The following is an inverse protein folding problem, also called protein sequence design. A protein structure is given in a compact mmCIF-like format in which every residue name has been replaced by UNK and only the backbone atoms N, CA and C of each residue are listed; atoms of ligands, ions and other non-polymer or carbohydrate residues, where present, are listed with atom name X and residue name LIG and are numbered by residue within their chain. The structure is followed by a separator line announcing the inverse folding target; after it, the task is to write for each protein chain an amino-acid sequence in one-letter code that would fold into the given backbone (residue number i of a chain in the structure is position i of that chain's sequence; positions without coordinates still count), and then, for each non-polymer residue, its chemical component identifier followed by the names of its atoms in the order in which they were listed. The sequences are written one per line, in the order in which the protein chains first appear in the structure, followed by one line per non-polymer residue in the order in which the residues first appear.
data_IF_116237968274
#
_entry.id   IF_116237968274
#
_cell.length_a   1.000
_cell.length_b   1.000
_cell.length_c   1.000
_cell.angle_alpha   90.00
_cell.angle_beta   90.00
_cell.angle_gamma   90.00
#
_symmetry.space_group_name_H-M   'P 1'
#
loop_
_entity.id
_entity.type
_entity.pdbx_description
1 polymer ?
#
# COMPACT_ATOMS: atom_id res chain seq x y z
N UNK A 1 -19.10 13.56 9.02
CA UNK A 1 -17.87 12.42 9.24
C UNK A 1 -16.51 12.78 9.22
N UNK A 2 -16.22 12.45 10.49
CA UNK A 2 -14.54 12.31 10.56
C UNK A 2 -13.76 11.13 9.71
N UNK A 3 -12.70 11.25 9.32
CA UNK A 3 -12.10 10.40 8.91
C UNK A 3 -10.71 10.83 8.92
N UNK A 4 -9.42 9.75 9.29
CA UNK A 4 -7.75 10.11 9.38
C UNK A 4 -7.10 8.91 9.06
N UNK A 5 -6.14 8.85 8.49
CA UNK A 5 -5.21 8.33 7.68
C UNK A 5 -5.40 6.28 8.76
N UNK A 6 -5.57 5.50 8.17
CA UNK A 6 -5.66 4.05 9.18
C UNK A 6 -3.96 3.92 8.87
N UNK A 7 -3.97 3.35 10.04
CA UNK A 7 -2.56 3.20 11.25
C UNK A 7 -1.93 2.18 9.81
N UNK A 8 -2.93 1.45 8.97
CA UNK A 8 -1.40 0.72 8.10
C UNK A 8 -1.34 1.51 6.69
N UNK A 9 -1.74 3.07 6.32
CA UNK A 9 -1.41 3.46 5.02
C UNK A 9 0.05 3.44 5.23
N UNK A 10 0.82 4.21 6.12
CA UNK A 10 2.14 4.57 5.92
C UNK A 10 2.94 3.43 6.27
N UNK A 11 2.31 2.07 6.20
CA UNK A 11 2.99 0.45 6.04
C UNK A 11 2.65 0.20 4.74
N UNK A 12 1.91 0.14 3.85
CA UNK A 12 1.36 0.18 2.45
C UNK A 12 1.86 0.77 1.77
N UNK A 13 1.80 2.54 1.90
CA UNK A 13 2.49 3.37 1.01
C UNK A 13 3.99 3.83 1.97
N UNK A 14 5.24 3.30 2.15
CA UNK A 14 6.01 3.85 3.07
C UNK A 14 6.71 5.41 2.98
N UNK A 15 6.64 6.40 3.82
CA UNK A 15 7.04 7.99 3.55
C UNK A 15 8.39 7.86 2.80
N UNK A 16 9.19 7.10 2.96
CA UNK A 16 10.45 6.90 2.04
C UNK A 16 10.63 7.11 0.58
N UNK A 17 9.52 6.22 0.25
CA UNK A 17 8.78 6.18 -1.02
C UNK A 17 8.64 7.66 -1.81
N UNK A 18 8.22 8.45 -0.70
CA UNK A 18 7.80 9.28 -1.55
C UNK A 18 8.86 10.27 -2.28
N UNK A 19 9.93 10.33 -1.69
CA UNK A 19 11.25 10.75 -2.27
C UNK A 19 11.56 10.40 -3.55
N UNK A 20 10.85 9.64 -4.27
CA UNK A 20 11.10 8.67 -5.83
C UNK A 20 10.26 9.13 -6.28
N UNK A 21 8.92 9.42 -6.06
CA UNK A 21 7.76 10.06 -6.83
C UNK A 21 7.90 10.79 -7.97
N UNK A 22 7.01 10.96 -8.82
CA UNK A 22 7.33 12.11 -9.95
C UNK A 22 5.66 12.46 -9.13
N UNK A 23 6.19 14.20 -8.87
CA UNK A 23 5.02 14.82 -8.67
C UNK A 23 4.51 15.38 -9.51
N UNK A 24 3.23 15.53 -9.79
CA UNK A 24 2.33 16.70 -10.60
C UNK A 24 2.23 18.37 -10.05
N UNK A 25 2.58 19.22 -10.99
CA UNK A 25 2.23 20.53 -10.68
C UNK A 25 0.61 21.27 -11.48
N UNK A 26 0.18 21.95 -10.91
CA UNK A 26 -0.92 22.39 -11.08
C UNK A 26 -1.23 23.95 -10.64
N UNK A 27 -1.06 24.91 -11.75
CA UNK A 27 -1.03 26.35 -11.24
C UNK A 27 0.40 26.72 -10.36
N UNK A 28 1.35 25.99 -10.73
CA UNK A 28 2.69 25.66 -10.23
C UNK A 28 2.79 25.47 -8.87
N UNK A 29 1.80 24.95 -8.20
CA UNK A 29 1.79 23.96 -6.86
C UNK A 29 2.07 22.46 -7.34
N UNK A 30 3.07 22.10 -6.45
CA UNK A 30 2.98 20.43 -6.60
C UNK A 30 2.08 20.21 -5.74
N UNK A 31 1.07 19.02 -6.49
CA UNK A 31 0.01 18.32 -6.12
C UNK A 31 0.34 16.90 -5.83
N UNK A 32 -0.53 15.86 -5.97
CA UNK A 32 -0.20 14.45 -5.57
C UNK A 32 0.93 14.07 -6.95
N UNK A 33 1.13 13.34 -6.34
CA UNK A 33 2.17 11.95 -8.03
C UNK A 33 1.22 11.62 -8.55
N UNK A 34 1.61 11.51 -10.00
CA UNK A 34 1.43 10.42 -10.93
C UNK A 34 0.17 9.16 -10.45
N UNK A 35 1.27 8.61 -9.42
CA UNK A 35 1.21 7.09 -9.05
C UNK A 35 1.82 7.24 -7.70
N UNK A 36 1.24 6.53 -6.77
CA UNK A 36 2.18 5.67 -5.57
C UNK A 36 2.46 4.80 -5.69
N UNK A 37 3.34 4.28 -5.10
CA UNK A 37 3.83 2.41 -5.20
C UNK A 37 4.02 2.19 -3.83
N UNK A 38 2.86 1.69 -3.49
CA UNK A 38 2.65 0.49 -2.83
C UNK A 38 3.19 -0.63 -2.11
N UNK A 39 3.76 -1.19 -0.99
CA UNK A 39 4.42 -2.78 -0.86
C UNK A 39 3.47 -3.92 -1.45
N UNK A 40 2.44 -3.12 -1.59
CA UNK A 40 1.69 -4.53 -2.19
C UNK A 40 0.57 -3.91 -3.21
N UNK A 41 0.18 -4.77 -4.29
CA UNK A 41 -0.59 -4.21 -5.02
C UNK A 41 -2.33 -3.99 -5.15
N UNK A 42 -2.30 -2.81 -4.64
CA UNK A 42 -3.72 -2.36 -3.99
C UNK A 42 -4.98 -2.24 -4.73
N UNK A 43 -4.65 -2.64 -6.35
CA UNK A 43 -5.62 -2.84 -7.55
C UNK A 43 -6.36 -3.93 -7.14
N UNK A 44 -5.39 -5.03 -6.77
CA UNK A 44 -5.92 -6.35 -6.26
C UNK A 44 -6.44 -6.93 -5.19
N UNK A 45 -6.36 -6.08 -3.74
CA UNK A 45 -6.82 -5.95 -2.53
C UNK A 45 -8.10 -5.26 -2.70
N UNK A 46 -8.47 -4.21 -2.90
CA UNK A 46 -9.61 -3.43 -2.94
C UNK A 46 -10.10 -3.63 -3.79
N UNK A 47 -9.90 -4.52 -5.35
CA UNK A 47 -10.46 -4.02 -6.40
C UNK A 47 -10.41 -2.81 -7.10
N UNK A 48 -11.09 -3.08 -8.29
CA UNK A 48 -11.04 -2.07 -9.57
C UNK A 48 -12.15 -1.99 -10.01
N UNK A 49 -13.11 -0.96 -10.23
CA UNK A 49 -14.75 -0.31 -11.17
C UNK A 49 -14.38 0.69 -11.61
N UNK A 50 -14.58 0.67 -12.90
CA UNK A 50 -14.82 1.64 -13.87
C UNK A 50 -14.96 1.56 -15.23
N UNK A 51 -16.00 2.90 -15.25
CA UNK A 51 -16.38 2.89 -16.93
C UNK A 51 -16.10 3.99 -17.55
N UNK A 52 -15.29 3.99 -18.61
CA UNK A 52 -14.64 5.20 -19.61
C UNK A 52 -15.19 4.96 -21.06
N UNK A 53 -14.76 5.72 -21.98
CA UNK A 53 -15.56 5.94 -23.47
C UNK A 53 -14.66 4.31 -23.63
N UNK A 54 -15.18 3.66 -24.40
CA UNK A 54 -14.29 2.27 -25.25
C UNK A 54 -13.74 1.36 -24.62
N UNK A 55 -13.93 1.89 -23.02
CA UNK A 55 -13.46 0.17 -21.84
C UNK A 55 -13.74 0.59 -20.86
N UNK A 56 -14.17 -0.58 -20.16
CA UNK A 56 -14.58 -0.34 -18.83
C UNK A 56 -13.44 -1.30 -18.11
N UNK A 57 -13.22 -1.32 -16.49
CA UNK A 57 -12.41 -2.30 -15.77
C UNK A 57 -13.10 -2.89 -14.49
N UNK A 58 -13.18 -4.34 -14.68
CA UNK A 58 -13.48 -4.55 -13.42
C UNK A 58 -12.67 -5.79 -12.80
N UNK A 59 -12.32 -5.49 -11.73
CA UNK A 59 -11.04 -6.41 -10.72
C UNK A 59 -11.89 -6.71 -9.57
N UNK A 60 -12.12 -7.91 -9.31
CA UNK A 60 -12.53 -7.94 -7.63
C UNK A 60 -11.13 -8.13 -6.96
N UNK A 61 -12.10 -8.17 -5.40
CA UNK A 61 -10.74 -7.93 -4.39
C UNK A 61 -9.95 -9.30 -4.36
N UNK A 62 -9.10 -9.62 -3.80
CA UNK A 62 -8.26 -10.67 -3.53
C UNK A 62 -7.88 -10.27 -1.82
N UNK A 63 -7.65 -11.68 -1.15
CA UNK A 63 -6.83 -11.70 -0.25
C UNK A 63 -5.06 -10.97 0.13
N UNK A 64 -5.43 -10.32 1.25
CA UNK A 64 -3.92 -9.73 1.12
C UNK A 64 -3.04 -10.57 1.84
N UNK A 65 -3.05 -11.44 2.64
CA UNK A 65 -2.42 -12.61 3.25
C UNK A 65 -1.67 -13.31 1.76
N UNK A 66 -2.85 -14.26 0.77
CA UNK A 66 -2.13 -14.31 -0.45
C UNK A 66 -1.30 -13.76 -1.24
N UNK A 67 -1.95 -12.46 -1.34
CA UNK A 67 -0.99 -11.18 -2.56
C UNK A 67 0.13 -11.09 -1.59
N UNK A 68 0.64 -10.98 -0.05
CA UNK A 68 2.06 -11.45 0.43
C UNK A 68 2.66 -12.74 0.46
N UNK A 69 1.67 -13.78 0.41
CA UNK A 69 2.85 -15.08 0.17
C UNK A 69 3.49 -14.76 -1.34
N UNK A 70 2.39 -14.81 -2.22
CA UNK A 70 2.51 -14.97 -4.09
C UNK A 70 4.06 -13.23 -4.23
N UNK A 71 4.21 -12.66 -3.37
CA UNK A 71 5.15 -11.31 -3.46
C UNK A 71 6.36 -12.49 -2.42
N UNK A 72 6.27 -13.05 -1.77
CA UNK A 72 7.49 -13.68 -1.17
C UNK A 72 8.28 -14.87 -1.86
N UNK A 73 7.33 -15.41 -2.74
CA UNK A 73 7.06 -16.67 -3.94
C UNK A 73 8.29 -15.91 -4.72
N UNK A 74 7.87 -14.72 -5.33
CA UNK A 74 8.62 -14.09 -6.26
C UNK A 74 9.57 -13.94 -5.61
N UNK A 75 10.20 -12.99 -4.90
CA UNK A 75 11.31 -12.97 -4.17
C UNK A 75 12.33 -13.96 -4.03
N UNK A 76 11.47 -15.09 -3.77
CA UNK A 76 12.53 -16.14 -4.15
C UNK A 76 12.92 -16.75 -5.35
N UNK A 77 12.25 -16.04 -6.49
CA UNK A 77 12.65 -16.73 -7.73
C UNK A 77 11.30 -17.70 -8.51
N UNK A 78 10.44 -18.01 -7.42
CA UNK A 78 9.72 -18.67 -7.56
C UNK A 78 8.32 -17.93 -8.28
N UNK A 79 7.36 -18.70 -9.17
CA UNK A 79 6.35 -18.65 -9.83
C UNK A 79 5.14 -17.93 -9.20
N UNK A 80 4.27 -17.17 -9.19
CA UNK A 80 3.58 -16.95 -8.39
C UNK A 80 2.16 -17.86 -8.31
N UNK A 81 1.64 -18.56 -7.06
CA UNK A 81 0.49 -19.25 -7.41
C UNK A 81 -1.36 -18.43 -7.92
N UNK A 82 -2.03 -19.94 -8.38
CA UNK A 82 -3.54 -19.08 -8.67
C UNK A 82 -4.16 -18.53 -7.46
N UNK A 83 -4.57 -17.40 -7.68
CA UNK A 83 -5.35 -16.87 -6.85
C UNK A 83 -6.79 -16.68 -7.15
N UNK A 84 -7.53 -16.84 -6.10
CA UNK A 84 -9.13 -16.67 -6.26
C UNK A 84 -9.57 -15.34 -5.71
N UNK A 85 -10.87 -14.76 -6.28
CA UNK A 85 -11.26 -13.59 -5.46
C UNK A 85 -11.40 -13.81 -3.82
N UNK A 86 -11.64 -12.84 -3.20
CA UNK A 86 -12.03 -13.27 -1.70
C UNK A 86 -11.89 -11.59 -1.56
N UNK A 87 -14.06 -11.55 -0.88
CA UNK A 87 -13.60 -10.50 0.35
C UNK A 87 -13.68 -11.00 1.52
N UNK A 88 -12.86 -9.70 2.18
CA UNK A 88 -13.14 -9.75 3.49
C UNK A 88 -14.66 -9.53 4.13
N UNK A 89 -14.47 -10.82 5.28
CA UNK A 89 -15.66 -11.00 6.42
C UNK A 89 -16.82 -11.44 5.42
N UNK A 90 -16.90 -12.42 3.75
CA UNK A 90 -17.61 -12.87 3.21
C UNK A 90 -17.67 -14.37 3.87
N UNK A 91 -18.45 -14.66 3.94
CA UNK A 91 -18.74 -16.35 4.61
C UNK A 91 -19.27 -17.27 3.84
N UNK A 92 -19.54 -16.54 2.45
CA UNK A 92 -19.75 -17.41 1.17
C UNK A 92 -18.62 -18.08 0.70
N UNK A 93 -19.13 -18.78 -0.51
CA UNK A 93 -18.41 -19.11 -1.38
C UNK A 93 -17.83 -18.67 -3.05
N UNK A 94 -16.72 -19.02 -2.95
CA UNK A 94 -16.03 -18.76 -4.50
C UNK A 94 -15.81 -19.08 -4.91
N UNK A 95 -16.02 -19.85 -6.30
CA UNK A 95 -15.52 -21.38 -6.86
C UNK A 95 -15.43 -20.83 -8.40
N UNK A 96 -14.07 -21.20 -8.74
CA UNK A 96 -14.60 -21.22 -10.62
C UNK A 96 -14.46 -21.98 -11.00
N UNK A 97 -15.80 -21.15 -12.34
CA UNK A 97 -16.14 -22.03 -13.07
C UNK A 97 -15.60 -21.92 -14.63
N UNK A 98 -14.91 -21.37 -14.91
CA UNK A 98 -14.33 -21.05 -16.08
C UNK A 98 -13.28 -20.09 -15.65
N UNK A 99 -12.10 -19.75 -17.03
CA UNK A 99 -11.04 -18.95 -16.93
C UNK A 99 -11.77 -18.04 -16.59
N UNK A 100 -11.41 -16.96 -16.22
CA UNK A 100 -12.18 -15.75 -15.35
C UNK A 100 -13.41 -15.80 -15.35
N UNK A 101 -14.40 -16.63 -14.43
CA UNK A 101 -15.56 -16.66 -14.37
C UNK A 101 -15.21 -17.15 -13.08
N UNK A 102 -16.06 -16.77 -12.40
CA UNK A 102 -16.39 -17.37 -10.80
C UNK A 102 -18.01 -17.56 -10.39
N UNK A 103 -18.36 -18.74 -9.60
CA UNK A 103 -20.11 -18.04 -8.87
C UNK A 103 -19.77 -17.70 -7.79
N UNK A 104 -20.31 -16.75 -7.18
CA UNK A 104 -20.45 -16.33 -5.75
C UNK A 104 -21.68 -16.72 -5.08
N UNK A 105 -21.84 -17.61 -3.81
CA UNK A 105 -22.64 -18.61 -3.38
C UNK A 105 -22.78 -17.56 -1.63
N UNK A 106 -23.98 -17.15 -1.84
CA UNK A 106 -24.30 -17.13 -0.14
C UNK A 106 -24.63 -18.49 0.33
N UNK A 107 -24.82 -18.52 2.15
CA UNK A 107 -25.12 -19.11 2.64
C UNK A 107 -26.51 -19.72 3.21
N UNK A 108 -26.77 -20.44 2.86
CA UNK A 108 -28.23 -21.33 2.97
C UNK A 108 -28.14 -22.63 3.72
N UNK A 109 -28.67 -22.91 4.91
CA UNK A 109 -29.00 -23.93 5.93
C UNK A 109 -30.69 -24.13 6.17
N UNK A 110 -31.00 -25.58 5.86
CA UNK A 110 -32.00 -26.10 6.38
C UNK A 110 -32.02 -26.76 8.06
N UNK A 111 -33.12 -26.01 8.80
CA UNK A 111 -32.81 -25.60 10.05
C UNK A 111 -34.12 -27.14 10.76
N UNK A 112 -34.97 -27.02 9.88
CA UNK A 112 -36.28 -28.46 9.81
C UNK A 112 -36.68 -28.61 8.78
N UNK A 113 -37.86 -29.43 8.91
CA UNK A 113 -38.72 -29.47 8.04
C UNK A 113 -39.70 -28.66 6.98
N UNK A 114 -40.04 -26.97 7.81
CA UNK A 114 -40.36 -26.17 7.46
C UNK A 114 -39.62 -24.95 7.38
N UNK A 115 -38.17 -24.87 7.26
CA UNK A 115 -37.64 -24.10 8.10
C UNK A 115 -36.65 -24.03 7.44
N UNK A 116 -35.88 -22.86 6.87
CA UNK A 116 -33.96 -22.83 6.17
C UNK A 116 -33.81 -21.10 7.24
N UNK A 117 -32.49 -21.43 6.75
CA UNK A 117 -31.71 -19.94 7.41
C UNK A 117 -30.95 -19.34 6.03
N UNK A 118 -30.87 -18.36 5.86
CA UNK A 118 -29.87 -17.86 5.18
C UNK A 118 -29.39 -16.96 5.78
N UNK A 119 -27.73 -17.00 5.97
CA UNK A 119 -26.90 -16.71 6.85
C UNK A 119 -25.62 -15.69 6.24
N UNK A 120 -25.71 -15.66 4.81
CA UNK A 120 -25.09 -14.80 3.64
C UNK A 120 -25.78 -14.49 2.46
N UNK A 121 -25.24 -13.70 1.81
CA UNK A 121 -25.87 -13.26 0.58
C UNK A 121 -24.82 -12.83 -0.29
N UNK A 122 -24.73 -13.56 -1.65
CA UNK A 122 -23.45 -13.17 -2.57
C UNK A 122 -23.33 -11.68 -2.71
N UNK A 123 -21.15 -11.90 -2.65
CA UNK A 123 -21.17 -10.01 -2.96
C UNK A 123 -22.17 -9.48 -3.55
N UNK A 124 -22.17 -8.15 -3.50
CA UNK A 124 -22.88 -7.10 -4.01
C UNK A 124 -24.28 -7.20 -4.16
N UNK A 125 -25.18 -8.08 -3.21
CA UNK A 125 -26.08 -8.21 -3.05
C UNK A 125 -26.74 -7.74 -1.65
N UNK A 126 -26.71 -6.47 -1.59
CA UNK A 126 -27.45 -5.69 -0.74
C UNK A 126 -28.60 -6.30 0.10
N UNK A 127 -28.80 -6.52 1.63
CA UNK A 127 -29.61 -6.91 2.49
C UNK A 127 -31.19 -6.27 1.93
N UNK A 128 -31.31 -5.02 2.19
CA UNK A 128 -32.80 -4.34 1.88
C UNK A 128 -32.93 -4.92 0.35
N UNK A 129 -32.12 -4.97 -0.72
CA UNK A 129 -32.63 -5.17 -2.20
C UNK A 129 -32.80 -6.65 -2.13
N UNK A 130 -32.32 -7.49 -1.29
CA UNK A 130 -32.98 -8.94 -1.50
C UNK A 130 -33.89 -8.90 -0.70
N UNK A 131 -34.33 -8.61 0.21
CA UNK A 131 -35.68 -8.40 0.57
C UNK A 131 -36.84 -8.15 -0.34
N UNK A 132 -36.45 -6.86 -0.53
CA UNK A 132 -37.92 -6.30 -1.62
C UNK A 132 -37.44 -7.09 -2.99
N UNK A 133 -36.67 -7.40 -4.18
CA UNK A 133 -36.81 -8.28 -4.83
C UNK A 133 -36.87 -9.65 -5.15
N UNK A 134 -36.80 -10.24 -4.12
CA UNK A 134 -36.44 -11.90 -3.57
C UNK A 134 -37.57 -12.21 -2.72
N UNK A 135 -37.46 -11.86 -1.59
CA UNK A 135 -38.36 -12.13 -0.48
C UNK A 135 -40.14 -11.83 -0.18
N UNK A 136 -40.40 -10.71 -0.57
CA UNK A 136 -41.24 -10.16 -0.61
C UNK A 136 -41.97 -10.69 -1.86
N UNK A 137 -41.55 -10.45 -3.03
CA UNK A 137 -42.26 -12.07 -4.32
C UNK A 137 -42.68 -13.56 -3.48
N UNK A 138 -41.66 -14.32 -3.44
CA UNK A 138 -41.93 -15.20 -2.72
C UNK A 138 -42.87 -15.23 -1.85
N UNK A 139 -42.75 -14.26 -0.44
CA UNK A 139 -43.91 -13.98 0.46
C UNK A 139 -45.47 -14.34 -0.36
N UNK A 140 -45.68 -12.95 -1.06
CA UNK A 140 -46.76 -12.07 -1.34
C UNK A 140 -47.16 -12.96 -2.80
N UNK A 141 -46.28 -13.71 -3.82
CA UNK A 141 -46.90 -13.98 -5.10
C UNK A 141 -46.38 -12.32 -5.96
N UNK A 142 -46.71 -12.68 -6.88
CA UNK A 142 -46.54 -11.99 -8.10
C UNK A 142 -47.26 -12.33 -9.22
N UNK A 143 -48.09 -11.43 -10.66
CA UNK A 143 -49.25 -11.77 -10.94
C UNK A 143 -48.32 -13.35 -12.29
N UNK A 144 -46.98 -13.43 -12.14
CA UNK A 144 -46.46 -14.08 -12.93
C UNK A 144 -45.67 -15.48 -12.11
N UNK A 145 -45.87 -15.13 -10.48
CA UNK A 145 -45.06 -16.28 -9.88
C UNK A 145 -45.69 -16.56 -8.53
N UNK A 146 -46.39 -17.67 -8.20
CA UNK A 146 -46.66 -17.96 -6.94
C UNK A 146 -45.99 -17.46 -5.97
N UNK A 147 -46.86 -17.09 -4.45
CA UNK A 147 -45.91 -17.72 -3.29
C UNK A 147 -45.60 -18.57 -3.21
N UNK A 148 -44.01 -18.62 -2.34
CA UNK A 148 -43.12 -19.68 -2.24
C UNK A 148 -42.98 -19.77 -1.10
N UNK A 149 -43.17 -18.88 0.10
CA UNK A 149 -42.77 -18.93 1.11
C UNK A 149 -44.05 -18.25 2.08
N UNK A 150 -43.98 -19.14 3.55
CA UNK A 150 -45.25 -18.47 4.01
C UNK A 150 -44.81 -16.99 5.00
N UNK A 151 -43.65 -17.15 5.77
CA UNK A 151 -43.64 -15.78 6.45
C UNK A 151 -41.79 -16.09 6.31
N UNK A 152 -41.25 -14.96 6.65
CA UNK A 152 -39.63 -14.95 7.10
C UNK A 152 -39.40 -13.77 8.02
N UNK A 153 -38.44 -13.60 9.01
CA UNK A 153 -38.09 -13.06 10.26
C UNK A 153 -36.53 -12.72 9.67
N UNK A 154 -36.35 -10.86 9.85
CA UNK A 154 -34.75 -10.56 9.86
C UNK A 154 -34.37 -10.51 11.52
N UNK A 155 -33.26 -11.00 11.38
CA UNK A 155 -32.34 -10.96 12.54
C UNK A 155 -30.68 -10.09 12.61
N UNK A 156 -31.01 -9.48 11.02
CA UNK A 156 -29.41 -8.87 10.72
C UNK A 156 -28.95 -7.44 11.80
N UNK A 157 -27.65 -7.78 11.83
CA UNK A 157 -26.96 -6.71 12.51
C UNK A 157 -26.30 -5.59 11.62
N UNK A 158 -25.90 -4.46 11.66
CA UNK A 158 -25.40 -3.52 10.67
C UNK A 158 -24.29 -4.33 10.06
N UNK A 159 -23.90 -5.51 10.10
CA UNK A 159 -22.47 -5.95 9.50
C UNK A 159 -22.99 -7.55 8.92
N UNK A 160 -23.69 -8.03 9.52
CA UNK A 160 -24.54 -9.15 9.24
C UNK A 160 -25.53 -9.81 9.11
N UNK A 161 -25.95 -10.70 7.66
CA UNK A 161 -27.05 -11.17 7.61
C UNK A 161 -27.95 -12.19 7.87
N UNK A 162 -28.87 -12.21 8.08
CA UNK A 162 -29.60 -13.53 8.61
C UNK A 162 -31.48 -13.91 8.32
N UNK A 163 -31.70 -14.56 7.47
CA UNK A 163 -33.22 -14.37 7.15
C UNK A 163 -33.82 -15.80 7.66
N UNK A 164 -34.68 -15.90 9.07
CA UNK A 164 -35.35 -17.35 9.05
C UNK A 164 -36.58 -17.26 8.48
N UNK A 165 -36.48 -18.31 7.43
CA UNK A 165 -37.76 -18.35 6.59
C UNK A 165 -38.82 -19.68 6.47
N UNK A 166 -39.60 -19.71 6.63
CA UNK A 166 -40.81 -20.59 6.87
C UNK A 166 -41.57 -21.03 5.26
N UNK A 167 -42.06 -22.44 5.10
CA UNK A 167 -42.19 -22.69 3.96
C UNK A 167 -43.07 -23.68 4.48
N UNK A 168 -43.93 -24.74 3.48
CA UNK A 168 -44.36 -25.92 3.52
C UNK A 168 -43.98 -26.53 3.50
N UNK A 169 -43.86 -28.06 4.21
CA UNK A 169 -43.01 -29.18 3.84
C UNK A 169 -43.00 -29.89 2.37
N UNK A 170 -43.76 -29.63 1.87
CA UNK A 170 -44.09 -30.02 0.44
C UNK A 170 -42.99 -28.93 -0.41
N UNK A 171 -43.19 -27.57 0.26
CA UNK A 171 -42.48 -26.27 -0.71
C UNK A 171 -40.73 -26.64 -0.89
N UNK A 172 -40.45 -26.77 0.91
CA UNK A 172 -39.67 -27.05 0.84
C UNK A 172 -38.84 -28.31 0.56
N UNK A 173 -39.18 -29.23 -0.11
CA UNK A 173 -38.60 -30.85 0.07
C UNK A 173 -38.76 -29.94 -1.92
N UNK A 174 -39.77 -29.68 -2.55
CA UNK A 174 -39.57 -29.00 -4.04
C UNK A 174 -38.24 -27.92 -4.05
N UNK A 175 -37.63 -26.91 -2.99
CA UNK A 175 -36.94 -26.39 -3.28
C UNK A 175 -35.32 -26.57 -3.14
N UNK A 176 -35.71 -27.87 -1.94
CA UNK A 176 -34.55 -28.38 -2.09
C UNK A 176 -33.60 -29.00 -3.15
N UNK A 177 -34.89 -30.11 -4.05
CA UNK A 177 -34.99 -30.55 -4.76
C UNK A 177 -34.35 -29.86 -6.13
N UNK A 178 -34.71 -28.59 -6.29
CA UNK A 178 -34.25 -27.57 -7.16
C UNK A 178 -33.10 -26.96 -6.84
N UNK A 179 -32.39 -27.04 -5.88
CA UNK A 179 -31.22 -26.37 -5.14
C UNK A 179 -31.87 -25.15 -4.81
N UNK A 180 -31.45 -25.18 -3.43
CA UNK A 180 -31.84 -24.03 -2.30
C UNK A 180 -31.35 -22.44 -2.58
N UNK A 181 -30.16 -22.68 -2.80
CA UNK A 181 -29.33 -21.81 -3.83
C UNK A 181 -29.42 -20.73 -4.53
N UNK A 182 -30.31 -21.40 -6.09
CA UNK A 182 -30.53 -21.22 -7.23
C UNK A 182 -31.75 -20.71 -6.99
N UNK A 183 -32.53 -21.44 -5.81
CA UNK A 183 -34.44 -21.06 -5.31
C UNK A 183 -34.68 -19.73 -5.01
N UNK A 184 -33.46 -19.37 -3.83
CA UNK A 184 -33.10 -18.15 -3.18
C UNK A 184 -32.29 -17.49 -3.75
N UNK A 185 -31.75 -17.40 -5.20
CA UNK A 185 -31.31 -16.81 -5.92
C UNK A 185 -29.75 -16.15 -4.96
N UNK A 186 -29.33 -17.04 -4.07
CA UNK A 186 -28.03 -16.45 -3.82
C UNK A 186 -27.13 -17.71 -4.24
N UNK A 187 -27.00 -17.31 -5.71
CA UNK A 187 -25.77 -17.47 -6.22
C UNK A 187 -25.46 -16.00 -7.15
N UNK A 188 -24.44 -15.91 -7.59
CA UNK A 188 -24.56 -14.65 -8.60
C UNK A 188 -22.90 -14.56 -8.93
N UNK A 189 -23.36 -14.95 -10.81
CA UNK A 189 -21.98 -14.74 -11.81
C UNK A 189 -21.03 -13.88 -11.77
N UNK A 190 -19.99 -13.87 -11.22
CA UNK A 190 -18.82 -12.73 -10.78
C UNK A 190 -17.73 -13.30 -12.77
N UNK A 191 -18.06 -12.71 -13.31
CA UNK A 191 -17.20 -12.37 -14.58
C UNK A 191 -15.98 -11.25 -14.87
N UNK A 192 -14.74 -11.49 -14.76
CA UNK A 192 -13.60 -10.90 -14.85
C UNK A 192 -13.33 -11.07 -16.17
N UNK A 193 -13.20 -10.39 -17.29
CA UNK A 193 -12.90 -10.55 -18.79
C UNK A 193 -12.42 -9.14 -19.15
N UNK A 194 -12.64 -7.92 -18.45
CA UNK A 194 -11.99 -6.99 -18.52
C UNK A 194 -11.39 -6.55 -17.57
N UNK A 195 -9.90 -6.54 -17.37
CA UNK A 195 -8.91 -6.09 -16.42
C UNK A 195 -8.36 -5.42 -16.96
N UNK A 196 -8.57 -3.85 -17.36
CA UNK A 196 -8.18 -2.82 -17.89
C UNK A 196 -7.50 -1.92 -16.82
N UNK A 197 -6.12 -1.63 -17.24
CA UNK A 197 -5.44 -0.43 -16.71
C UNK A 197 -4.95 0.75 -17.05
N UNK A 198 -4.44 1.38 -16.71
CA UNK A 198 -3.49 2.24 -16.85
C UNK A 198 -2.14 1.61 -16.48
N UNK A 199 -0.78 0.99 -17.25
CA UNK A 199 0.19 1.56 -16.55
C UNK A 199 1.09 2.13 -15.99
N UNK A 200 2.31 2.12 -15.40
CA UNK A 200 3.39 3.00 -15.10
C UNK A 200 3.61 4.04 -16.29
N UNK A 201 3.71 3.45 -17.44
CA UNK A 201 3.75 4.86 -18.28
C UNK A 201 2.65 5.96 -18.74
N UNK A 202 1.38 5.23 -18.56
CA UNK A 202 0.32 5.88 -18.61
C UNK A 202 -0.49 5.49 -19.83
N UNK A 203 -0.17 4.13 -20.41
CA UNK A 203 -0.21 3.00 -21.00
C UNK A 203 -2.10 2.20 -21.02
N UNK A 204 -2.87 2.36 -21.48
CA UNK A 204 -3.94 1.56 -21.06
C UNK A 204 -3.27 -0.19 -21.70
N UNK A 205 -3.64 -0.61 -20.89
CA UNK A 205 -3.31 -2.69 -21.24
C UNK A 205 -4.28 -3.23 -20.60
N UNK A 206 -4.82 -4.25 -21.14
CA UNK A 206 -5.89 -5.01 -21.14
C UNK A 206 -4.47 -6.20 -20.32
N UNK A 207 -5.05 -6.80 -19.32
CA UNK A 207 -4.73 -8.03 -18.65
C UNK A 207 -5.73 -9.38 -18.86
N UNK A 208 -4.93 -10.41 -19.06
CA UNK A 208 -5.68 -11.48 -19.05
C UNK A 208 -5.77 -12.25 -17.88
N UNK A 209 -4.79 -12.71 -16.96
CA UNK A 209 -4.64 -12.62 -15.72
C UNK A 209 -4.55 -11.79 -14.77
N UNK A 210 -4.66 -12.18 -13.26
CA UNK A 210 -4.54 -11.23 -12.04
C UNK A 210 -2.57 -11.79 -11.75
N UNK A 211 -2.69 -12.68 -12.08
CA UNK A 211 -0.48 -12.82 -12.72
C UNK A 211 -0.08 -12.24 -12.92
N UNK A 212 -0.88 -11.48 -14.43
CA UNK A 212 0.20 -10.75 -15.25
C UNK A 212 0.16 -9.59 -14.62
N UNK A 213 -1.28 -8.99 -13.49
CA UNK A 213 -1.01 -8.02 -12.90
C UNK A 213 0.16 -7.70 -11.82
N UNK A 214 -0.12 -8.98 -11.22
CA UNK A 214 0.80 -9.18 -9.90
C UNK A 214 2.62 -8.91 -10.68
N UNK A 215 2.77 -9.78 -11.56
CA UNK A 215 4.15 -9.50 -12.30
C UNK A 215 4.55 -8.25 -12.34
N UNK A 216 3.41 -7.62 -13.37
CA UNK A 216 4.27 -5.57 -13.82
C UNK A 216 4.51 -5.13 -12.78
N UNK A 217 3.10 -5.26 -11.57
CA UNK A 217 3.54 -4.68 -10.47
C UNK A 217 4.83 -5.08 -9.51
N UNK A 218 5.39 -6.27 -9.27
CA UNK A 218 6.48 -6.80 -8.86
C UNK A 218 7.79 -6.56 -9.49
N UNK A 219 8.01 -6.52 -10.72
CA UNK A 219 8.82 -5.86 -11.63
C UNK A 219 9.39 -4.69 -11.37
N UNK A 220 7.90 -3.81 -11.18
CA UNK A 220 8.56 -1.99 -11.28
C UNK A 220 8.27 -2.18 -9.54
N UNK A 221 7.56 -2.46 -9.13
CA UNK A 221 8.50 -2.33 -7.26
C UNK A 221 9.51 -2.88 -7.04
N UNK A 222 10.25 -3.68 -7.56
CA UNK A 222 11.50 -4.07 -7.24
C UNK A 222 12.38 -3.10 -7.64
N UNK A 223 12.53 -2.85 -9.03
CA UNK A 223 12.90 -1.56 -9.05
C UNK A 223 12.86 -0.49 -8.50
N UNK A 224 11.73 -0.13 -8.04
CA UNK A 224 11.83 1.03 -7.26
C UNK A 224 12.49 0.93 -5.43
N UNK A 225 12.47 -0.54 -5.25
CA UNK A 225 13.08 -1.38 -3.80
C UNK A 225 15.21 -0.83 -4.44
N UNK A 226 15.55 -0.63 -5.47
CA UNK A 226 16.50 -0.69 -6.22
C UNK A 226 17.13 1.03 -5.46
N UNK A 227 15.89 1.80 -6.22
CA UNK A 227 15.76 3.58 -6.04
C UNK A 227 16.05 3.95 -4.85
N UNK A 228 14.89 3.18 -4.11
CA UNK A 228 14.92 3.54 -2.66
C UNK A 228 16.14 3.10 -1.88
N UNK A 229 17.18 1.68 -2.10
CA UNK A 229 18.13 1.51 -1.63
C UNK A 229 19.51 3.03 -1.84
N UNK A 230 19.16 2.94 -2.95
CA UNK A 230 20.82 4.08 -3.18
C UNK A 230 19.98 5.47 -2.98
N UNK A 231 18.57 5.86 -3.32
CA UNK A 231 18.62 7.14 -2.07
C UNK A 231 18.92 6.86 -0.98
N UNK A 232 18.48 6.05 -0.18
CA UNK A 232 18.70 6.03 1.38
C UNK A 232 20.67 5.80 1.53
N UNK A 233 20.89 5.10 0.81
CA UNK A 233 22.35 5.43 0.77
C UNK A 233 23.13 6.15 0.33
N UNK A 234 22.28 7.39 -0.73
CA UNK A 234 22.55 8.63 -0.74
C UNK A 234 22.75 10.12 0.59
N UNK A 235 21.41 9.97 1.32
CA UNK A 235 20.87 10.47 2.06
C UNK A 235 21.94 10.25 3.45
N UNK A 236 21.95 9.02 3.83
CA UNK A 236 22.68 8.49 5.19
C UNK A 236 24.60 9.02 4.89
N UNK A 237 24.65 8.71 3.48
CA UNK A 237 26.37 9.21 3.38
C UNK A 237 26.24 10.53 3.49
N UNK A 238 25.52 10.93 3.11
CA UNK A 238 25.88 12.99 2.91
C UNK A 238 25.42 13.21 4.46
N UNK A 239 24.38 12.78 5.38
CA UNK A 239 24.31 12.76 7.16
C UNK A 239 25.72 12.56 7.24
N UNK A 240 26.36 11.40 7.51
CA UNK A 240 27.57 11.01 7.76
C UNK A 240 28.29 12.08 7.36
N UNK A 241 28.65 12.47 6.27
CA UNK A 241 29.46 13.32 5.74
C UNK A 241 29.53 14.63 6.66
N UNK A 242 27.91 15.24 6.72
CA UNK A 242 27.76 16.53 7.15
C UNK A 242 28.35 16.04 8.89
N UNK A 243 27.72 14.91 9.71
CA UNK A 243 27.99 14.85 11.08
C UNK A 243 30.08 14.58 11.38
N UNK A 244 30.73 14.22 10.08
CA UNK A 244 31.65 13.99 10.05
C UNK A 244 32.56 15.66 10.41
N UNK A 245 32.19 16.10 9.30
CA UNK A 245 32.66 17.39 9.19
C UNK A 245 32.37 18.48 10.19
N UNK A 246 31.18 18.17 10.89
CA UNK A 246 31.23 19.35 12.12
C UNK A 246 32.21 18.37 13.48
N UNK A 247 31.77 16.99 13.36
CA UNK A 247 32.62 16.52 14.16
C UNK A 247 34.40 16.82 14.60
N UNK A 248 34.80 17.22 12.60
CA UNK A 248 35.72 17.55 13.21
C UNK A 248 36.14 18.93 13.20
N UNK A 249 35.37 19.77 12.84
CA UNK A 249 35.54 21.23 13.29
C UNK A 249 35.55 21.59 14.40
N UNK A 250 34.57 20.67 15.44
CA UNK A 250 34.70 20.97 16.93
C UNK A 250 35.78 20.63 17.41
N UNK A 251 36.37 19.36 16.95
CA UNK A 251 37.82 18.94 17.83
C UNK A 251 38.79 19.73 16.88
N UNK A 252 39.30 20.14 16.01
CA UNK A 252 39.92 21.10 15.46
C UNK A 252 40.14 22.37 16.11
N UNK A 253 38.42 22.75 16.64
CA UNK A 253 38.78 24.09 17.53
C UNK A 253 39.15 24.26 18.87
N UNK A 254 38.54 22.93 19.39
CA UNK A 254 39.05 22.78 20.86
C UNK A 254 40.37 22.40 21.07
N UNK A 255 40.74 21.81 20.14
CA UNK A 255 42.66 21.61 20.26
C UNK A 255 43.03 22.81 19.34
N UNK A 256 42.41 23.78 19.00
CA UNK A 256 43.20 24.96 19.04
C UNK A 256 43.98 25.44 17.34
N UNK A 257 43.83 23.67 16.80
CA UNK A 257 44.20 23.87 15.47
C UNK A 257 43.40 24.64 14.87
N UNK A 258 42.33 24.68 14.94
CA UNK A 258 41.40 25.74 13.89
C UNK A 258 41.07 26.87 14.49
N UNK A 259 41.37 28.40 14.60
CA UNK A 259 41.00 29.94 15.13
C UNK A 259 39.81 30.24 14.09
N UNK A 260 38.89 30.60 14.30
CA UNK A 260 38.01 31.37 13.75
C UNK A 260 37.31 32.89 14.36
N UNK A 261 38.26 33.18 15.76
CA UNK A 261 37.69 34.58 16.33
C UNK A 261 38.29 35.85 15.33
N UNK A 262 37.39 36.87 15.16
CA UNK A 262 37.77 38.01 14.31
C UNK A 262 38.59 37.50 13.29
N UNK A 263 38.00 37.15 12.94
CA UNK A 263 38.62 36.42 11.41
C UNK A 263 37.27 36.96 10.23
N UNK A 264 37.63 37.93 9.74
CA UNK A 264 36.75 37.99 8.34
C UNK A 264 35.66 36.62 7.42
N UNK A 265 34.18 36.54 7.55
CA UNK A 265 33.64 35.97 6.95
C UNK A 265 34.38 35.35 5.42
N UNK A 266 34.71 35.91 4.53
CA UNK A 266 35.51 35.51 3.26
C UNK A 266 36.70 34.82 3.50
N UNK A 267 37.68 35.25 4.65
CA UNK A 267 38.78 34.32 5.06
C UNK A 267 38.61 33.02 5.73
N UNK A 268 37.63 33.06 6.61
CA UNK A 268 37.01 32.01 7.25
C UNK A 268 36.87 30.59 6.10
N UNK A 269 35.37 31.05 4.94
CA UNK A 269 35.55 30.38 4.19
C UNK A 269 36.24 29.45 3.36
N UNK A 270 37.52 30.37 2.94
CA UNK A 270 39.21 30.51 2.28
C UNK A 270 39.63 29.18 2.59
N UNK A 271 39.48 29.56 4.32
CA UNK A 271 40.73 28.63 5.63
C UNK A 271 39.71 27.39 5.10
N UNK A 272 38.48 27.26 5.96
CA UNK A 272 38.01 25.49 5.54
C UNK A 272 38.23 24.51 4.19
N UNK A 273 37.97 25.63 2.81
CA UNK A 273 38.01 24.70 1.66
C UNK A 273 39.76 24.96 1.92
N UNK A 274 40.46 25.46 2.14
CA UNK A 274 41.96 25.00 2.18
C UNK A 274 42.18 23.69 2.65
N UNK A 275 41.35 23.73 4.08
CA UNK A 275 41.74 22.78 5.05
C UNK A 275 40.76 21.27 4.14
N UNK A 276 40.08 21.51 3.38
CA UNK A 276 39.45 20.27 2.72
C UNK A 276 37.93 19.82 4.13
N UNK A 277 37.42 21.22 4.48
CA UNK A 277 36.29 20.85 4.54
C UNK A 277 34.87 20.60 2.62
N UNK A 278 34.49 20.10 3.61
CA UNK A 278 33.39 19.85 2.55
C UNK A 278 31.97 20.97 2.29
N UNK A 279 31.50 21.36 1.44
CA UNK A 279 30.53 22.29 0.91
C UNK A 279 29.31 21.33 1.87
N UNK A 280 28.33 21.85 2.25
CA UNK A 280 27.65 21.21 3.09
C UNK A 280 26.72 19.91 2.26
N UNK A 281 27.15 18.56 3.23
CA UNK A 281 27.42 17.74 2.11
C UNK A 281 25.56 17.46 1.22
N UNK A 282 24.85 17.44 2.66
CA UNK A 282 23.14 16.78 2.48
C UNK A 282 22.71 17.97 1.57
N UNK A 283 23.00 19.28 1.64
CA UNK A 283 22.46 20.76 0.72
C UNK A 283 22.61 19.93 -0.80
N UNK A 284 23.87 20.10 -0.56
CA UNK A 284 24.49 19.53 -2.22
C UNK A 284 23.94 18.27 -2.98
N UNK A 285 23.30 16.67 -1.61
CA UNK A 285 23.25 16.07 -2.47
C UNK A 285 21.97 15.99 -2.56
N UNK A 286 20.54 17.00 -2.11
CA UNK A 286 19.76 17.38 -2.25
C UNK A 286 18.78 18.27 -3.72
N UNK A 287 20.51 19.38 -3.66
CA UNK A 287 20.47 19.76 -5.16
C UNK A 287 21.08 18.88 -6.51
N UNK A 288 21.67 17.77 -6.37
CA UNK A 288 21.70 16.89 -7.27
C UNK A 288 20.48 15.99 -7.72
N UNK A 289 19.86 15.75 -6.50
CA UNK A 289 18.34 14.74 -7.16
C UNK A 289 17.94 15.74 -7.83
N UNK A 290 17.05 16.88 -7.69
CA UNK A 290 16.33 18.03 -7.80
C UNK A 290 17.08 18.42 -9.19
N UNK A 291 18.51 18.47 -9.80
CA UNK A 291 18.68 18.73 -10.74
C UNK A 291 18.59 17.47 -12.13
N UNK A 292 18.76 15.88 -11.37
CA UNK A 292 18.24 15.21 -12.13
C UNK A 292 16.62 14.93 -12.83
N UNK A 293 15.39 15.16 -11.72
CA UNK A 293 14.53 15.52 -11.93
C UNK A 293 13.79 16.42 -13.04
N UNK A 294 14.86 17.66 -13.38
CA UNK A 294 14.80 19.20 -14.13
C UNK A 294 15.23 18.94 -15.32
N UNK A 295 15.69 18.29 -15.89
CA UNK A 295 16.48 17.86 -17.37
C UNK A 295 15.22 18.52 -18.20
N UNK A 296 14.05 18.76 -18.09
CA UNK A 296 13.44 19.94 -19.04
C UNK A 296 13.34 21.40 -18.25
N UNK A 297 13.93 21.93 -18.40
CA UNK A 297 13.77 23.61 -18.57
C UNK A 297 13.37 24.14 -17.21
N UNK A 298 14.43 24.62 -16.56
CA UNK A 298 14.83 25.72 -15.65
C UNK A 298 16.23 26.11 -15.46
N UNK A 299 16.72 27.00 -16.16
CA UNK A 299 18.11 27.32 -15.54
C UNK A 299 17.51 28.22 -14.27
N UNK A 300 18.21 27.86 -13.14
CA UNK A 300 17.89 28.18 -11.55
C UNK A 300 19.24 29.26 -11.68
N UNK A 301 19.57 30.29 -11.22
CA UNK A 301 20.83 31.20 -10.31
C UNK A 301 21.56 30.80 -9.72
N UNK A 302 22.73 30.91 -9.93
CA UNK A 302 23.87 29.69 -9.23
C UNK A 302 24.10 30.56 -8.55
N UNK A 303 23.59 30.08 -7.12
CA UNK A 303 24.51 30.53 -5.57
C UNK A 303 25.71 29.57 -5.74
N UNK A 304 26.82 29.30 -6.29
CA UNK A 304 27.86 28.42 -6.63
C UNK A 304 28.86 28.42 -5.35
N UNK A 305 28.72 29.21 -4.12
CA UNK A 305 29.50 29.24 -3.49
C UNK A 305 29.97 28.45 -2.25
N UNK A 306 30.59 27.67 -1.75
CA UNK A 306 30.91 26.83 -0.95
C UNK A 306 30.03 27.22 0.26
N UNK A 307 29.22 26.28 0.55
CA UNK A 307 28.42 26.48 1.98
C UNK A 307 28.72 25.71 3.04
N UNK A 308 29.30 26.63 4.08
CA UNK A 308 29.57 26.44 5.55
C UNK A 308 28.67 26.62 6.48
N UNK A 309 27.74 27.00 6.02
CA UNK A 309 26.97 27.80 7.53
C UNK A 309 26.26 26.40 8.67
N UNK A 310 26.25 25.29 7.63
CA UNK A 310 25.97 24.01 8.82
C UNK A 310 27.63 24.06 9.58
N UNK A 311 28.64 24.20 9.47
CA UNK A 311 29.73 24.31 10.48
C UNK A 311 29.45 25.87 11.61
N UNK A 312 29.26 26.89 10.70
CA UNK A 312 29.92 27.93 11.18
C UNK A 312 28.24 28.40 12.27
N UNK A 313 27.22 28.24 11.67
CA UNK A 313 25.88 28.18 13.13
C UNK A 313 25.86 27.52 13.98
N UNK A 314 26.82 26.59 14.27
CA UNK A 314 26.48 25.81 15.67
C UNK A 314 27.05 26.85 17.06
N UNK A 315 26.00 26.48 18.00
CA UNK A 315 25.86 27.15 18.98
C UNK A 315 27.46 27.17 19.72
N UNK A 316 28.09 28.56 20.28
CA UNK A 316 29.09 27.83 21.36
C UNK A 316 28.76 26.78 22.26
N UNK A 317 28.22 26.37 22.73
CA UNK A 317 27.63 25.00 23.65
C UNK A 317 28.31 23.68 22.91
N UNK A 318 28.24 24.06 21.74
CA UNK A 318 28.87 22.53 21.07
C UNK A 318 29.93 22.51 21.33
N UNK A 319 31.29 23.39 21.92
CA UNK A 319 32.74 23.12 22.33
C UNK A 319 32.91 22.47 23.58
N UNK A 320 31.55 22.19 24.27
CA UNK A 320 31.40 21.40 25.72
C UNK A 320 31.61 19.74 25.30
N UNK A 321 32.11 19.21 26.54
CA UNK A 321 32.89 18.19 26.33
C UNK A 321 31.21 16.91 25.62
N UNK A 322 30.00 17.22 26.99
CA UNK A 322 29.06 16.32 26.67
C UNK A 322 28.84 16.51 25.16
N UNK A 323 28.40 17.84 24.41
CA UNK A 323 28.01 18.02 22.96
C UNK A 323 28.77 17.48 21.84
N UNK A 324 30.28 17.38 21.86
CA UNK A 324 31.29 16.70 21.57
C UNK A 324 31.26 15.15 21.57
N UNK A 325 30.96 14.81 22.85
CA UNK A 325 30.55 13.29 22.94
C UNK A 325 29.44 12.76 21.73
N UNK A 326 28.52 13.57 22.20
CA UNK A 326 27.21 13.13 21.39
C UNK A 326 27.20 13.38 19.27
N UNK A 327 27.88 14.30 19.49
CA UNK A 327 28.33 14.65 17.74
C UNK A 327 29.05 13.32 17.47
N UNK A 328 30.14 12.88 18.37
CA UNK A 328 30.88 11.61 17.93
C UNK A 328 30.18 10.35 18.37
N UNK A 329 29.17 10.45 19.00
CA UNK A 329 27.91 9.53 18.81
C UNK A 329 27.11 9.31 17.73
N UNK A 330 26.74 10.49 17.29
CA UNK A 330 25.70 10.50 16.21
C UNK A 330 25.99 10.40 14.87
N UNK A 331 27.35 10.67 14.80
CA UNK A 331 28.17 10.37 13.59
C UNK A 331 28.27 8.81 13.22
N UNK A 332 28.72 7.82 14.14
CA UNK A 332 29.43 6.37 14.53
C UNK A 332 27.87 5.87 14.62
N UNK A 333 26.84 6.58 15.13
CA UNK A 333 25.72 5.72 14.67
C UNK A 333 25.23 5.82 13.23
N UNK A 334 25.22 6.64 12.55
CA UNK A 334 24.91 6.99 11.42
C UNK A 334 25.74 6.68 10.31
N UNK A 335 27.19 6.20 10.48
CA UNK A 335 27.81 5.22 10.13
C UNK A 335 27.79 3.57 9.74
N UNK A 336 27.07 3.66 10.81
CA UNK A 336 26.94 1.97 11.33
C UNK A 336 25.63 1.51 10.31
N UNK A 337 24.57 2.82 10.52
CA UNK A 337 23.14 2.71 10.06
C UNK A 337 23.28 2.63 8.46
N UNK A 338 24.42 3.01 7.81
CA UNK A 338 24.89 3.11 7.06
C UNK A 338 25.39 2.01 5.93
N UNK A 339 26.28 1.53 6.84
CA UNK A 339 27.50 0.20 5.92
C UNK A 339 26.17 -0.94 7.01
N UNK A 340 25.18 -0.96 7.49
CA UNK A 340 24.29 -1.91 7.81
C UNK A 340 22.90 -1.98 6.45
N UNK A 341 22.76 -1.25 5.85
CA UNK A 341 21.66 -1.08 5.01
C UNK A 341 22.79 -1.28 3.80
N UNK A 342 23.79 -1.17 3.36
CA UNK A 342 25.16 -1.36 2.54
C UNK A 342 25.14 -3.01 1.95
N UNK A 343 24.80 -3.44 3.27
CA UNK A 343 24.42 -4.69 3.81
C UNK A 343 22.95 -6.18 3.12
N UNK A 344 21.85 -5.01 2.97
CA UNK A 344 20.73 -5.24 2.59
C UNK A 344 20.32 -5.40 1.40
N UNK A 345 20.01 -6.11 0.34
CA UNK A 345 19.59 -6.13 -1.09
C UNK A 345 18.14 -5.46 -1.05
N UNK A 346 17.81 -5.03 -2.20
CA UNK A 346 16.38 -4.43 -2.21
C UNK A 346 15.24 -5.56 -1.97
N UNK A 347 15.64 -6.37 -1.58
CA UNK A 347 14.77 -8.07 -1.29
C UNK A 347 14.48 -7.74 -0.15
N UNK A 348 15.56 -7.52 0.89
CA UNK A 348 15.57 -7.44 1.80
C UNK A 348 14.63 -6.24 2.40
N UNK A 349 14.83 -5.43 1.98
CA UNK A 349 13.88 -4.08 2.43
C UNK A 349 12.63 -4.41 2.07
N UNK A 350 12.45 -5.26 1.15
CA UNK A 350 10.98 -5.54 0.57
C UNK A 350 10.16 -6.40 1.60
N UNK A 351 11.56 -7.42 2.39
CA UNK A 351 10.64 -8.23 3.64
C UNK A 351 10.74 -7.61 4.72
N UNK A 352 11.30 -6.41 4.74
CA UNK A 352 11.18 -5.89 6.33
C UNK A 352 9.98 -4.85 6.16
N UNK A 353 9.53 -4.40 5.40
CA UNK A 353 8.43 -3.69 4.88
C UNK A 353 7.22 -4.36 5.02
N UNK A 354 6.59 -5.61 4.53
CA UNK A 354 5.60 -7.07 4.56
C UNK A 354 5.38 -7.37 5.30
N UNK A 355 6.98 -7.47 6.70
CA UNK A 355 6.89 -7.97 7.86
C UNK A 355 6.31 -7.48 8.59
N UNK A 356 6.35 -6.46 8.96
CA UNK A 356 6.19 -4.92 9.47
C UNK A 356 4.80 -4.66 9.40
N UNK A 357 4.41 -5.07 8.12
CA UNK A 357 3.06 -4.73 7.55
C UNK A 357 2.02 -5.95 8.12
N UNK A 358 2.22 -6.81 7.80
CA UNK A 358 1.60 -8.42 8.37
C UNK A 358 1.64 -8.06 10.00
N UNK A 359 2.84 -7.56 10.48
CA UNK A 359 2.47 -7.91 12.19
C UNK A 359 1.69 -6.66 12.15
N UNK A 360 1.51 -5.52 12.35
CA UNK A 360 0.11 -4.46 12.08
C UNK A 360 -1.12 -4.84 11.58
N UNK A 361 -1.25 -5.80 10.34
CA UNK A 361 -2.41 -6.30 9.51
C UNK A 361 -2.94 -7.19 11.00
N UNK A 362 -2.44 -8.18 11.26
CA UNK A 362 -2.65 -9.02 12.55
C UNK A 362 -3.46 -8.41 13.85
N UNK A 363 -3.29 -7.39 14.20
CA UNK A 363 -3.40 -6.76 15.34
C UNK A 363 -4.58 -5.82 15.06
N UNK A 364 -4.98 -5.60 13.69
CA UNK A 364 -6.50 -5.01 12.86
C UNK A 364 -7.00 -5.90 12.53
N UNK A 365 -6.71 -6.52 12.43
CA UNK A 365 -7.55 -7.91 11.34
C UNK A 365 -7.09 -9.60 11.95
N UNK A 366 -7.33 -9.83 12.78
CA UNK A 366 -6.68 -11.13 12.91
C UNK A 366 -7.48 -12.18 12.03
N UNK A 367 -6.60 -13.29 11.84
CA UNK A 367 -7.04 -14.61 11.14
C UNK A 367 -7.92 -14.66 11.76
N UNK A 368 -9.23 -15.62 11.21
CA UNK A 368 -10.26 -16.08 11.99
C UNK A 368 -9.75 -17.07 12.85
N UNK A 369 -9.98 -17.12 14.05
CA UNK A 369 -9.68 -18.21 14.89
C UNK A 369 -10.45 -19.51 14.36
N UNK A 370 -9.92 -20.61 13.82
CA UNK A 370 -10.11 -22.19 13.46
C UNK A 370 -10.58 -22.60 15.50
N UNK A 371 -12.00 -22.18 15.27
CA UNK A 371 -12.30 -23.20 16.49
C UNK A 371 -13.12 -24.24 16.00
#
# INVERSE_FOLDING_TARGET
MITFFFPLARLVFPAVDDNLLKYNYDDNQRVEPEWYIPIIPTVLINGSEGIGTGWASKIPNYDIREIISNIHRMLNGQEPLPMLPNYKNFRGTIEQVMDNQYMNSGEVAIIDSTTIEISELPVKTWTQAYKENVLEPMLNGTEKVPPLITNYKDYHTDTTVRFVIKMSEEKLREAEAAGLHKVFKLQSPLTCNSMVLFDHVGSLKKYESVQDILKDFFELRMKYYVLRKDWLAGMLGAESAKLSNQARFILEKIQGTLVIENKPKKELIRMLQKMGYDSDPVKAWKQAQEKDEEEEGAEKEDDSGPDYNYLLSMPMWFLTKEKKEELCRQRDAKMTELNTLKKKSPEDLWREDLAAFSEELEVFLPAPSHE
#
